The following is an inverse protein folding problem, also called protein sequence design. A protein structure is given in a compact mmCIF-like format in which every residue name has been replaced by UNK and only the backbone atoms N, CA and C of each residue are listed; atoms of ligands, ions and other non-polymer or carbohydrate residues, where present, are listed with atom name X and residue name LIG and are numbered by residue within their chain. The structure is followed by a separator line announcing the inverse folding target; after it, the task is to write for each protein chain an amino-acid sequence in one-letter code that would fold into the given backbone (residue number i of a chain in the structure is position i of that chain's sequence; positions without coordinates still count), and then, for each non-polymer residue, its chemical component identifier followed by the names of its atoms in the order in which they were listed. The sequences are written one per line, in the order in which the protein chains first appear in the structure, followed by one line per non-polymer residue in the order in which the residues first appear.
data_IF_160560802452
#
_entry.id   IF_160560802452
#
_cell.length_a   1.000
_cell.length_b   1.000
_cell.length_c   1.000
_cell.angle_alpha   90.00
_cell.angle_beta   90.00
_cell.angle_gamma   90.00
#
_symmetry.space_group_name_H-M   'P 1'
#
loop_
_entity.id
_entity.type
_entity.pdbx_description
1 polymer ?
#
# COMPACT_ATOMS: atom_id res chain seq x y z
N UNK A 1 17.89 -11.17 1.05
CA UNK A 1 18.61 -11.24 2.75
C UNK A 1 19.07 -10.06 2.51
N UNK A 2 19.58 -9.62 3.62
CA UNK A 2 20.89 -8.37 4.13
C UNK A 2 21.91 -8.76 3.16
N UNK A 3 22.48 -8.00 1.87
CA UNK A 3 23.97 -8.55 1.93
C UNK A 3 23.82 -9.42 0.75
N UNK A 4 25.37 -9.41 0.45
CA UNK A 4 25.74 -10.14 -0.84
C UNK A 4 25.56 -11.96 -1.14
N UNK A 5 25.82 -12.02 0.29
CA UNK A 5 25.79 -13.63 0.63
C UNK A 5 24.15 -14.37 0.83
N UNK A 6 23.41 -13.25 0.95
CA UNK A 6 21.83 -13.84 1.30
C UNK A 6 20.90 -13.06 0.20
N UNK A 7 21.06 -12.70 -0.63
CA UNK A 7 20.46 -12.34 -1.75
C UNK A 7 20.32 -10.60 -1.86
N UNK A 8 19.79 -10.18 -3.10
CA UNK A 8 20.10 -8.94 -3.37
C UNK A 8 18.47 -8.39 -3.53
N UNK A 9 18.00 -7.10 -2.81
CA UNK A 9 16.55 -6.70 -2.44
C UNK A 9 16.80 -5.36 -3.62
N UNK A 10 16.18 -4.75 -4.04
CA UNK A 10 15.53 -3.78 -4.68
C UNK A 10 15.34 -2.50 -3.63
N UNK A 11 14.78 -3.02 -1.98
CA UNK A 11 14.52 -2.05 -1.27
C UNK A 11 15.70 -1.73 -0.44
N UNK A 12 16.96 -2.09 -0.98
CA UNK A 12 17.97 -1.61 0.23
C UNK A 12 18.92 -1.82 -0.59
N UNK A 13 20.29 -0.97 -0.36
CA UNK A 13 21.48 -0.71 -0.90
C UNK A 13 22.31 -2.10 -0.27
N UNK A 14 23.78 -2.75 -0.86
CA UNK A 14 23.52 -4.14 -1.02
C UNK A 14 24.84 -4.19 0.41
N UNK A 15 24.81 -3.05 1.10
CA UNK A 15 25.62 -2.66 2.46
C UNK A 15 24.98 -2.36 3.26
N UNK A 16 23.36 -2.36 3.14
CA UNK A 16 22.90 -2.44 4.81
C UNK A 16 22.79 -3.88 5.34
N UNK A 17 22.61 -3.57 6.37
CA UNK A 17 22.36 -4.83 7.37
C UNK A 17 20.98 -4.92 8.15
N UNK A 18 20.49 -5.52 8.36
CA UNK A 18 19.21 -6.11 9.25
C UNK A 18 19.36 -4.47 10.88
N UNK A 19 20.28 -4.46 10.97
CA UNK A 19 20.52 -3.64 11.98
C UNK A 19 20.26 -2.34 11.43
N UNK A 20 20.70 -2.22 10.46
CA UNK A 20 20.62 -0.75 10.02
C UNK A 20 19.36 -0.28 9.24
N UNK A 21 18.08 -1.51 8.89
CA UNK A 21 16.98 -1.81 7.96
C UNK A 21 16.20 -1.24 9.67
N UNK A 22 16.20 -1.78 10.91
CA UNK A 22 15.97 -1.66 12.45
C UNK A 22 16.63 -0.56 13.08
N UNK A 23 17.19 -0.01 12.64
CA UNK A 23 17.38 1.26 12.62
C UNK A 23 16.88 2.33 12.44
N UNK A 24 16.38 2.31 10.59
CA UNK A 24 15.72 2.66 9.85
C UNK A 24 14.28 3.13 10.26
N UNK A 25 13.50 1.93 10.30
CA UNK A 25 12.17 1.73 11.32
C UNK A 25 12.19 3.01 12.05
N UNK A 26 12.91 2.57 13.23
CA UNK A 26 13.16 3.88 14.29
C UNK A 26 12.79 4.77 14.49
N UNK A 27 13.95 5.31 13.06
CA UNK A 27 13.76 6.28 12.60
C UNK A 27 12.30 6.94 12.44
N UNK A 28 11.82 6.22 11.10
CA UNK A 28 10.54 6.28 10.50
C UNK A 28 9.47 6.42 11.57
N UNK A 29 9.03 5.62 12.28
CA UNK A 29 8.33 5.78 13.65
C UNK A 29 8.18 7.04 14.60
N UNK A 30 9.45 7.28 14.64
CA UNK A 30 9.73 9.18 15.26
C UNK A 30 9.33 9.88 14.43
N UNK A 31 9.22 10.09 13.23
CA UNK A 31 8.99 11.22 12.36
C UNK A 31 7.58 10.44 12.11
N UNK A 32 6.55 9.37 12.37
CA UNK A 32 5.67 9.09 11.76
C UNK A 32 6.06 8.83 10.09
N UNK A 33 6.57 8.74 9.30
CA UNK A 33 6.96 8.15 8.00
C UNK A 33 6.96 6.94 7.64
N UNK A 34 5.65 6.57 7.04
CA UNK A 34 5.69 5.45 6.24
C UNK A 34 6.49 4.55 5.67
N UNK A 35 6.82 3.31 5.88
CA UNK A 35 8.07 2.51 5.34
C UNK A 35 7.45 2.15 3.70
N UNK A 36 6.29 2.19 3.35
CA UNK A 36 5.59 1.43 2.40
C UNK A 36 5.64 2.00 1.13
N UNK A 37 6.41 3.61 0.93
CA UNK A 37 6.66 3.66 -0.05
C UNK A 37 7.91 4.26 -0.66
N UNK A 38 8.87 3.37 1.24
CA UNK A 38 10.38 4.06 0.63
C UNK A 38 11.35 2.65 0.21
N UNK A 39 12.35 3.53 -0.31
CA UNK A 39 13.35 2.16 -0.10
C UNK A 39 14.82 3.34 0.87
N UNK A 40 15.73 1.97 1.13
CA UNK A 40 16.82 2.96 1.97
C UNK A 40 17.99 2.71 1.38
N UNK A 41 18.91 3.29 1.47
CA UNK A 41 20.51 3.43 1.10
C UNK A 41 21.06 3.80 1.97
N UNK A 42 22.22 3.07 2.03
CA UNK A 42 23.14 3.39 2.99
C UNK A 42 24.54 3.81 2.61
N UNK A 43 25.01 5.14 2.38
CA UNK A 43 26.37 5.54 2.12
C UNK A 43 27.21 5.78 3.65
N UNK A 44 28.34 5.40 3.21
CA UNK A 44 29.88 5.94 3.71
C UNK A 44 30.34 7.00 3.50
N UNK A 45 30.28 7.92 3.53
CA UNK A 45 31.55 9.41 3.63
C UNK A 45 32.85 8.90 4.31
N UNK A 46 33.56 10.39 3.60
CA UNK A 46 34.86 9.57 3.26
C UNK A 46 35.31 10.02 4.93
N UNK A 47 35.02 10.62 5.82
CA UNK A 47 35.10 10.79 7.25
C UNK A 47 34.83 9.37 7.77
N UNK A 48 34.42 8.17 7.75
CA UNK A 48 33.21 7.28 7.67
C UNK A 48 32.16 7.70 8.85
N UNK A 49 31.54 8.53 8.19
CA UNK A 49 30.01 8.93 8.90
C UNK A 49 29.22 7.94 7.86
N UNK A 50 28.33 7.76 8.61
CA UNK A 50 26.96 6.46 7.90
C UNK A 50 26.07 7.71 8.45
N UNK A 51 25.75 8.24 6.56
CA UNK A 51 24.31 8.72 6.03
C UNK A 51 23.54 7.66 5.44
N UNK A 52 22.30 7.52 5.69
CA UNK A 52 21.17 7.17 5.41
C UNK A 52 20.10 7.71 4.76
N UNK A 53 20.06 7.49 3.08
CA UNK A 53 18.94 7.97 2.15
C UNK A 53 17.82 7.47 2.33
N UNK A 54 16.78 7.85 2.38
CA UNK A 54 15.04 6.73 2.74
C UNK A 54 14.82 7.63 1.50
N UNK A 55 14.54 7.19 0.25
CA UNK A 55 14.11 7.44 -1.11
C UNK A 55 12.79 7.26 -1.04
N UNK A 56 11.81 8.54 -0.91
CA UNK A 56 10.17 8.04 -1.04
C UNK A 56 9.71 8.34 -2.60
N UNK A 57 9.10 6.89 -3.17
CA UNK A 57 8.41 7.04 -4.25
C UNK A 57 7.07 7.80 -4.32
N UNK A 58 7.52 9.02 -5.36
CA UNK A 58 6.77 9.98 -5.90
C UNK A 58 7.11 10.92 -7.35
N UNK A 59 6.48 11.89 -8.00
CA UNK A 59 6.23 12.62 -8.99
C UNK A 59 7.16 13.82 -8.48
N UNK A 60 7.11 14.45 -7.46
CA UNK A 60 7.53 15.40 -7.21
C UNK A 60 9.13 15.57 -6.27
N UNK A 61 10.17 15.56 -6.84
CA UNK A 61 11.43 15.73 -6.22
C UNK A 61 11.93 16.90 -5.03
N UNK A 62 12.68 16.29 -4.22
CA UNK A 62 12.69 17.80 -2.99
C UNK A 62 13.74 16.90 -2.03
N UNK A 63 14.75 17.13 -1.40
CA UNK A 63 15.59 16.84 -0.16
C UNK A 63 15.66 17.13 0.96
N UNK A 64 14.86 17.01 2.43
CA UNK A 64 14.89 17.23 3.49
C UNK A 64 16.32 17.38 4.21
N UNK A 65 16.56 18.48 5.08
CA UNK A 65 17.66 18.77 5.93
C UNK A 65 17.95 17.66 6.47
N UNK A 66 19.35 17.36 6.39
CA UNK A 66 19.73 15.59 7.60
C UNK A 66 18.88 15.82 8.82
N UNK A 67 18.83 14.85 9.26
CA UNK A 67 18.96 14.55 10.34
C UNK A 67 19.38 13.18 11.35
N UNK A 68 20.03 13.95 12.24
CA UNK A 68 21.47 12.91 13.45
C UNK A 68 20.00 11.87 13.99
N UNK A 69 20.22 10.60 14.21
CA UNK A 69 19.66 9.82 14.98
C UNK A 69 20.48 8.49 15.10
N UNK A 70 20.43 8.12 16.19
CA UNK A 70 21.51 6.73 16.34
C UNK A 70 22.79 6.72 16.02
N UNK A 71 23.15 7.95 16.14
CA UNK A 71 24.87 8.17 15.42
C UNK A 71 25.01 7.96 13.98
N UNK A 72 23.90 7.96 13.45
CA UNK A 72 23.91 8.12 12.13
C UNK A 72 23.26 9.76 11.17
N UNK A 73 23.30 9.81 10.56
CA UNK A 73 22.93 11.23 9.58
C UNK A 73 21.48 10.24 8.66
N UNK A 74 20.29 10.95 8.86
CA UNK A 74 19.15 10.50 8.00
C UNK A 74 18.96 11.59 7.06
N UNK A 75 18.65 11.32 5.34
CA UNK A 75 17.93 12.31 4.72
C UNK A 75 17.22 11.88 4.02
N UNK A 76 15.89 12.02 3.96
CA UNK A 76 14.81 11.87 3.35
C UNK A 76 14.81 12.60 1.98
N UNK A 77 14.51 11.70 1.23
CA UNK A 77 14.61 11.98 -0.57
C UNK A 77 13.42 11.76 -0.98
N UNK A 78 12.35 13.10 -1.63
CA UNK A 78 11.52 12.33 -2.35
C UNK A 78 11.81 12.15 -3.84
N UNK A 79 11.07 11.76 -4.77
CA UNK A 79 11.40 11.51 -6.51
C UNK A 79 11.61 10.84 -6.53
N UNK A 80 11.67 9.17 -6.15
CA UNK A 80 11.94 8.21 -6.28
C UNK A 80 10.87 7.72 -7.30
N UNK A 81 11.93 6.79 -8.08
CA UNK A 81 10.73 6.46 -9.39
C UNK A 81 9.52 7.85 -9.98
N UNK A 82 9.90 9.09 -9.88
CA UNK A 82 9.61 10.20 -10.66
C UNK A 82 9.05 10.10 -12.23
N UNK A 83 9.74 9.65 -12.88
CA UNK A 83 8.61 9.57 -14.47
C UNK A 83 7.74 8.70 -14.24
N UNK A 84 8.05 7.58 -13.70
CA UNK A 84 6.54 6.69 -13.53
C UNK A 84 5.54 6.93 -12.97
N UNK A 85 5.82 7.42 -11.64
CA UNK A 85 4.65 8.50 -10.63
C UNK A 85 4.06 9.56 -11.95
N UNK A 86 4.94 10.51 -12.36
CA UNK A 86 4.15 11.48 -12.91
C UNK A 86 3.42 10.67 -14.27
N UNK A 87 3.44 9.62 -14.75
CA UNK A 87 2.32 8.97 -15.84
C UNK A 87 1.08 8.46 -14.45
N UNK A 88 1.78 8.17 -13.54
CA UNK A 88 0.53 7.70 -12.83
C UNK A 88 -0.32 8.45 -12.24
N UNK A 89 0.01 9.42 -12.02
CA UNK A 89 -0.63 10.83 -11.57
C UNK A 89 -1.43 11.96 -12.57
N UNK A 90 -0.35 11.55 -13.43
CA UNK A 90 -1.92 12.22 -14.88
C UNK A 90 -2.54 11.13 -15.36
N UNK A 91 -2.50 10.36 -15.30
CA UNK A 91 -3.94 9.22 -16.00
C UNK A 91 -4.55 9.11 -14.79
N UNK A 92 -4.32 8.71 -13.84
CA UNK A 92 -5.26 9.09 -12.14
C UNK A 92 -6.42 10.26 -12.51
N UNK A 93 -5.73 11.41 -12.45
CA UNK A 93 -6.56 12.55 -12.56
C UNK A 93 -7.36 12.76 -14.07
N UNK A 94 -6.65 12.13 -15.23
CA UNK A 94 -7.77 11.91 -16.32
C UNK A 94 -8.91 10.71 -16.07
N UNK A 95 -8.62 9.81 -15.15
CA UNK A 95 -9.63 8.95 -14.68
C UNK A 95 -10.67 9.04 -13.43
N UNK A 96 -10.16 10.10 -13.17
CA UNK A 96 -11.12 11.14 -11.84
C UNK A 96 -12.13 11.88 -12.82
N UNK A 97 -11.86 12.17 -13.71
CA UNK A 97 -12.93 13.25 -14.76
C UNK A 97 -14.31 12.39 -15.07
N UNK A 98 -13.83 10.80 -15.07
CA UNK A 98 -14.98 9.94 -15.39
C UNK A 98 -15.14 8.92 -15.29
N UNK A 99 -14.74 9.24 -13.75
CA UNK A 99 -15.76 8.02 -12.43
C UNK A 99 -16.92 8.09 -12.37
N UNK A 100 -17.13 7.22 -12.07
CA UNK A 100 -18.90 6.66 -12.28
C UNK A 100 -19.59 7.67 -10.79
N UNK A 101 -19.09 7.93 -9.69
CA UNK A 101 -19.47 8.43 -8.66
C UNK A 101 -18.18 9.19 -7.40
N UNK A 102 -18.89 10.01 -6.86
CA UNK A 102 -18.14 10.76 -5.92
C UNK A 102 -17.11 10.12 -5.08
N UNK A 103 -17.58 9.11 -5.16
CA UNK A 103 -16.05 7.94 -4.57
C UNK A 103 -15.41 7.84 -4.98
N UNK A 104 -15.34 7.53 -5.96
CA UNK A 104 -14.69 6.68 -7.26
C UNK A 104 -13.34 8.41 -7.36
N UNK A 105 -14.37 9.70 -7.99
CA UNK A 105 -13.59 10.64 -8.13
C UNK A 105 -12.47 11.08 -7.01
N UNK A 106 -12.91 10.54 -5.95
CA UNK A 106 -12.48 11.35 -4.90
C UNK A 106 -11.69 10.19 -4.93
N UNK A 107 -11.43 9.02 -4.39
CA UNK A 107 -10.30 7.73 -4.59
C UNK A 107 -9.36 8.18 -5.49
N UNK A 108 -9.50 8.35 -6.79
CA UNK A 108 -8.32 8.57 -7.68
C UNK A 108 -7.60 9.92 -7.20
N UNK A 109 -8.49 10.74 -7.76
CA UNK A 109 -7.45 12.28 -7.01
C UNK A 109 -6.65 12.02 -5.87
N UNK A 110 -7.73 11.51 -4.83
CA UNK A 110 -6.03 11.05 -2.98
C UNK A 110 -4.89 9.97 -3.53
N UNK A 111 -5.58 9.01 -4.68
CA UNK A 111 -4.15 8.78 -5.60
C UNK A 111 -3.05 8.82 -5.81
N UNK A 112 -4.05 9.98 -6.89
CA UNK A 112 -2.88 10.63 -7.56
C UNK A 112 -1.86 11.78 -6.85
N UNK A 113 -2.79 12.45 -5.58
CA UNK A 113 -2.25 13.41 -4.54
C UNK A 113 -0.95 12.62 -3.95
N UNK A 114 -1.24 11.45 -3.42
CA UNK A 114 -0.44 10.37 -3.20
C UNK A 114 1.21 10.63 -3.87
N UNK A 115 0.89 9.89 -5.24
CA UNK A 115 1.79 9.54 -6.16
C UNK A 115 2.67 11.14 -6.52
N UNK A 116 1.68 11.84 -6.23
CA UNK A 116 2.59 13.33 -6.55
C UNK A 116 3.82 14.01 -5.58
N UNK A 117 2.91 13.44 -4.13
CA UNK A 117 4.10 14.48 -3.00
C UNK A 117 4.63 13.01 -2.24
N UNK A 118 4.41 11.40 -2.61
CA UNK A 118 4.53 10.69 -1.72
C UNK A 118 4.25 10.75 -0.34
N UNK A 119 3.12 11.08 -0.25
CA UNK A 119 2.33 11.36 1.21
C UNK A 119 0.90 10.18 1.50
N UNK A 120 1.36 9.20 1.84
CA UNK A 120 0.90 7.64 2.08
C UNK A 120 -0.22 8.45 2.46
N UNK A 121 -0.67 9.10 3.64
CA UNK A 121 -2.07 9.20 4.12
C UNK A 121 -3.11 9.67 3.40
N UNK A 122 -2.76 9.99 1.72
CA UNK A 122 -3.40 10.43 0.86
C UNK A 122 -4.31 8.97 0.56
N UNK A 123 -2.95 8.09 0.17
CA UNK A 123 -3.47 6.71 -0.28
C UNK A 123 -4.03 6.14 0.63
N UNK A 124 -4.13 5.97 2.12
CA UNK A 124 -4.96 5.71 3.09
C UNK A 124 -6.49 6.74 2.94
N UNK A 125 -6.67 7.93 2.92
CA UNK A 125 -8.12 8.24 2.80
C UNK A 125 -8.41 8.20 1.14
N UNK A 126 -8.01 8.03 0.35
CA UNK A 126 -8.60 7.39 -0.67
C UNK A 126 -9.04 6.38 -0.50
N UNK A 127 -8.21 4.54 0.26
CA UNK A 127 -9.02 3.81 0.46
C UNK A 127 -10.50 3.63 1.33
N UNK A 128 -9.79 4.46 2.38
CA UNK A 128 -11.73 4.79 3.05
C UNK A 128 -12.97 4.82 1.60
N UNK A 129 -12.21 5.43 0.76
CA UNK A 129 -13.64 6.26 -0.32
C UNK A 129 -13.68 4.92 -1.17
N UNK A 130 -12.51 3.89 -1.65
CA UNK A 130 -12.72 2.93 -2.20
C UNK A 130 -14.02 1.75 -1.55
N UNK A 131 -13.52 2.09 -0.48
CA UNK A 131 -14.22 1.03 0.59
C UNK A 131 -15.41 1.09 0.39
N UNK A 132 -16.08 2.86 0.67
CA UNK A 132 -17.65 3.47 0.55
C UNK A 132 -17.97 3.15 -0.74
N UNK A 133 -17.35 3.21 -1.90
CA UNK A 133 -17.88 2.46 -3.28
C UNK A 133 -18.25 1.18 -2.93
N UNK A 134 -19.42 0.84 -3.07
CA UNK A 134 -20.11 -0.40 -3.33
C UNK A 134 -20.41 -0.87 -4.75
N UNK A 135 -20.39 -2.07 -5.18
CA UNK A 135 -20.78 -2.55 -6.35
C UNK A 135 -20.56 -1.56 -7.61
N UNK A 136 -19.09 -1.00 -7.77
CA UNK A 136 -19.09 -0.35 -9.03
C UNK A 136 -18.98 -1.42 -10.21
N UNK A 137 -19.06 -0.30 -11.39
CA UNK A 137 -19.06 -1.34 -12.98
C UNK A 137 -17.88 -1.33 -13.03
N UNK A 138 -16.80 -0.37 -12.82
CA UNK A 138 -15.39 -0.49 -12.95
C UNK A 138 -14.60 -0.49 -11.90
N UNK A 139 -13.79 -1.49 -11.18
CA UNK A 139 -13.56 -1.86 -9.78
C UNK A 139 -11.66 -1.61 -10.36
N UNK A 140 -11.15 -0.56 -9.28
CA UNK A 140 -9.70 -0.44 -9.25
C UNK A 140 -9.17 -0.42 -8.08
N UNK A 141 -8.09 -0.47 -7.73
CA UNK A 141 -6.98 0.18 -6.68
C UNK A 141 -5.36 -0.25 -7.12
N UNK A 142 -4.78 0.58 -6.98
CA UNK A 142 -3.00 1.07 -7.53
C UNK A 142 -2.54 1.36 -6.37
N UNK A 143 -1.46 1.10 -5.59
CA UNK A 143 -0.01 1.43 -5.07
C UNK A 143 0.83 0.55 -4.74
N UNK A 144 1.64 0.83 -3.52
CA UNK A 144 2.13 -0.12 -2.73
C UNK A 144 1.62 -0.67 -2.00
N UNK A 145 0.78 -2.13 -2.24
CA UNK A 145 0.12 -2.52 -1.43
C UNK A 145 0.73 -3.79 -0.53
N UNK A 146 1.38 -4.95 -1.01
CA UNK A 146 1.70 -6.27 -0.40
C UNK A 146 3.32 -6.01 -0.34
N UNK A 147 3.72 -6.36 0.94
CA UNK A 147 5.05 -6.35 1.90
C UNK A 147 5.81 -7.93 1.60
N UNK A 148 5.84 -8.63 0.51
CA UNK A 148 6.00 -10.19 0.94
C UNK A 148 7.40 -10.33 0.25
N UNK A 149 8.18 -9.12 -0.74
CA UNK A 149 9.34 -9.18 -1.31
C UNK A 149 10.40 -8.24 -0.35
N UNK A 150 9.76 -7.74 0.15
CA UNK A 150 10.70 -6.71 1.46
C UNK A 150 11.64 -7.98 2.48
N UNK A 151 12.69 -8.25 2.38
CA UNK A 151 13.51 -8.73 3.26
C UNK A 151 13.15 -8.28 5.10
N UNK A 152 12.70 -7.40 4.99
CA UNK A 152 12.57 -6.35 6.24
C UNK A 152 11.06 -6.67 6.22
N UNK A 153 9.95 -6.75 5.47
CA UNK A 153 8.25 -7.16 5.44
C UNK A 153 7.62 -5.67 5.91
N UNK A 154 8.31 -4.60 5.52
CA UNK A 154 7.62 -3.21 5.69
C UNK A 154 7.25 -2.67 4.53
N UNK A 155 8.13 -2.51 3.57
CA UNK A 155 7.64 -1.87 2.08
C UNK A 155 6.96 -2.63 0.82
N UNK A 156 5.73 -1.36 0.50
CA UNK A 156 5.54 -2.34 -0.35
C UNK A 156 5.69 -2.51 -1.69
N UNK A 157 5.01 -3.77 -2.38
CA UNK A 157 5.24 -3.55 -3.81
C UNK A 157 4.46 -2.69 -4.30
N UNK A 158 4.74 -2.42 -5.51
CA UNK A 158 4.06 -1.23 -6.15
C UNK A 158 2.76 -2.67 -7.25
N UNK A 159 2.23 -2.54 -6.94
CA UNK A 159 1.19 -2.95 -7.87
C UNK A 159 -0.36 -2.77 -8.28
N UNK A 160 -1.55 -2.92 -9.20
CA UNK A 160 -2.11 -1.66 -9.85
C UNK A 160 -3.54 -3.18 -10.26
N UNK A 161 -4.87 -2.68 -10.35
CA UNK A 161 -5.22 -3.99 -11.21
C UNK A 161 -6.47 -2.81 -11.74
N UNK A 162 -6.98 -2.76 -13.13
CA UNK A 162 -8.41 -2.46 -13.56
C UNK A 162 -9.14 -3.78 -14.27
N UNK A 163 -10.65 -4.09 -13.39
CA UNK A 163 -11.84 -4.93 -13.67
C UNK A 163 -12.76 -4.23 -13.62
N UNK A 164 -13.70 -5.70 -14.68
CA UNK A 164 -15.32 -4.87 -14.86
C UNK A 164 -15.65 -6.15 -13.82
N UNK A 165 -17.21 -5.90 -12.60
CA UNK A 165 -17.58 -6.58 -11.54
C UNK A 165 -18.22 -7.71 -12.70
N UNK A 166 -18.37 -8.68 -12.72
CA UNK A 166 -18.95 -9.76 -13.48
C UNK A 166 -19.93 -9.84 -11.83
N UNK A 167 -21.46 -9.39 -12.66
CA UNK A 167 -22.62 -8.83 -11.57
C UNK A 167 -22.98 -10.66 -11.69
N UNK A 168 -23.42 -11.34 -12.36
CA UNK A 168 -23.89 -12.73 -12.09
C UNK A 168 -23.23 -13.52 -10.92
N UNK A 169 -22.15 -13.73 -11.33
CA UNK A 169 -20.86 -14.35 -10.10
C UNK A 169 -20.93 -13.56 -8.53
N UNK A 170 -20.72 -12.29 -8.47
CA UNK A 170 -20.91 -11.59 -7.88
C UNK A 170 -22.21 -11.96 -6.71
N UNK A 171 -23.36 -12.17 -7.43
CA UNK A 171 -24.89 -11.67 -6.45
C UNK A 171 -24.66 -13.44 -5.99
N UNK A 172 -24.27 -14.70 -6.88
CA UNK A 172 -24.19 -15.99 -6.28
C UNK A 172 -23.24 -15.93 -4.83
N UNK A 173 -21.95 -14.97 -4.82
CA UNK A 173 -21.22 -15.20 -3.89
C UNK A 173 -22.41 -13.95 -2.96
N UNK A 174 -22.90 -13.18 -3.29
CA UNK A 174 -24.12 -12.43 -2.03
C UNK A 174 -25.09 -13.02 -1.04
N UNK A 175 -25.19 -14.03 -1.46
CA UNK A 175 -25.96 -15.45 -0.99
C UNK A 175 -24.77 -15.57 0.41
N UNK A 176 -23.70 -16.27 0.04
CA UNK A 176 -22.47 -16.59 1.03
C UNK A 176 -22.49 -15.17 2.23
N UNK A 177 -22.16 -14.02 1.19
CA UNK A 177 -21.80 -12.80 2.68
C UNK A 177 -22.95 -12.52 3.29
N UNK A 178 -24.60 -12.50 2.93
CA UNK A 178 -25.62 -12.60 3.74
C UNK A 178 -26.02 -13.59 4.66
N UNK A 179 -25.28 -14.75 4.47
CA UNK A 179 -25.44 -15.62 5.55
C UNK A 179 -24.05 -16.09 6.62
N UNK A 180 -23.20 -15.08 6.33
CA UNK A 180 -22.07 -15.09 6.93
C UNK A 180 -22.26 -14.99 8.41
N UNK A 181 -23.20 -14.26 9.30
CA UNK A 181 -23.34 -14.56 10.38
C UNK A 181 -23.65 -15.60 11.29
N UNK A 182 -24.38 -16.85 10.51
CA UNK A 182 -24.70 -17.94 10.83
C UNK A 182 -23.34 -19.08 10.45
N UNK A 183 -22.17 -18.41 10.05
CA UNK A 183 -21.38 -19.19 10.31
C UNK A 183 -20.28 -18.71 11.31
N UNK A 184 -20.41 -17.73 12.10
CA UNK A 184 -19.87 -17.46 13.16
C UNK A 184 -19.58 -18.41 14.02
N UNK A 185 -20.75 -19.34 14.89
CA UNK A 185 -21.04 -20.00 15.45
C UNK A 185 -19.72 -21.26 15.18
N UNK A 186 -19.85 -21.44 13.64
CA UNK A 186 -19.14 -22.82 13.15
C UNK A 186 -17.71 -22.64 12.97
N UNK A 187 -17.00 -21.51 13.60
CA UNK A 187 -15.66 -20.98 13.00
C UNK A 187 -15.18 -21.79 13.92
N UNK A 188 -14.12 -22.28 14.35
CA UNK A 188 -12.83 -22.98 15.07
C UNK A 188 -12.33 -22.49 16.62
N UNK A 189 -12.77 -21.29 16.43
CA UNK A 189 -12.05 -20.65 17.76
C UNK A 189 -13.61 -19.86 18.78
N UNK A 190 -13.04 -19.88 19.62
CA UNK A 190 -14.34 -19.11 20.74
C UNK A 190 -14.79 -17.44 20.65
N UNK A 191 -16.03 -17.47 21.02
CA UNK A 191 -16.16 -16.06 20.57
C UNK A 191 -15.76 -14.87 21.06
N UNK A 192 -14.85 -15.07 22.41
CA UNK A 192 -13.71 -14.07 22.62
C UNK A 192 -12.87 -13.42 21.96
N UNK A 193 -12.80 -14.55 20.45
CA UNK A 193 -11.87 -14.03 19.35
C UNK A 193 -12.72 -13.07 18.36
N UNK A 194 -14.28 -12.88 18.54
CA UNK A 194 -14.88 -12.31 17.44
C UNK A 194 -15.09 -10.97 18.37
N UNK A 195 -14.99 -9.57 17.25
CA UNK A 195 -15.51 -8.43 17.58
C UNK A 195 -16.79 -8.06 18.14
N UNK A 196 -17.03 -7.31 18.92
CA UNK A 196 -18.05 -6.56 19.26
C UNK A 196 -19.13 -6.34 18.31
N UNK A 197 -19.19 -5.95 17.09
CA UNK A 197 -19.74 -5.64 16.71
C UNK A 197 -19.32 -6.62 14.76
N UNK A 198 -20.04 -7.36 14.36
CA UNK A 198 -19.53 -8.06 13.01
C UNK A 198 -19.90 -6.47 11.82
N UNK A 199 -18.51 -6.88 11.30
CA UNK A 199 -18.49 -5.96 10.27
C UNK A 199 -18.47 -7.11 8.78
N UNK A 200 -19.91 -6.76 8.01
CA UNK A 200 -20.19 -8.21 6.85
C UNK A 200 -19.17 -7.54 5.79
N UNK A 201 -18.35 -8.49 5.13
CA UNK A 201 -17.45 -8.32 3.84
C UNK A 201 -18.06 -8.16 2.84
N UNK A 202 -17.40 -6.87 2.00
CA UNK A 202 -18.05 -7.41 0.47
C UNK A 202 -16.96 -8.21 -0.04
N UNK A 203 -17.68 -8.51 -1.00
CA UNK A 203 -16.94 -9.57 -1.86
C UNK A 203 -17.68 -9.63 -3.27
N UNK A 204 -16.83 -9.57 -4.34
CA UNK A 204 -16.99 -8.51 -5.68
C UNK A 204 -16.01 -9.97 -6.58
N UNK A 205 -17.07 -10.43 -7.68
CA UNK A 205 -16.47 -11.51 -8.92
C UNK A 205 -15.99 -10.23 -9.87
N UNK A 206 -14.84 -10.18 -10.59
CA UNK A 206 -13.77 -9.14 -11.16
C UNK A 206 -13.32 -10.35 -12.15
N UNK A 207 -13.94 -9.48 -13.71
CA UNK A 207 -13.08 -9.57 -14.98
C UNK A 207 -11.96 -8.95 -14.93
N UNK A 208 -10.49 -9.22 -14.75
CA UNK A 208 -9.67 -8.57 -14.40
C UNK A 208 -8.95 -8.01 -16.25
N UNK A 209 -9.15 -6.67 -16.26
CA UNK A 209 -8.85 -6.40 -17.77
C UNK A 209 -6.60 -6.18 -17.96
N UNK A 210 -6.87 -5.39 -16.93
CA UNK A 210 -5.03 -5.47 -16.37
C UNK A 210 -4.80 -5.54 -14.75
N UNK A 211 -3.74 -6.11 -15.34
CA UNK A 211 -2.98 -6.35 -13.69
C UNK A 211 -1.69 -6.08 -13.61
N UNK A 212 -0.72 -5.16 -12.91
CA UNK A 212 0.27 -4.77 -12.75
C UNK A 212 1.13 -5.35 -12.00
N UNK A 213 1.68 -6.02 -10.89
CA UNK A 213 2.13 -6.97 -10.17
C UNK A 213 3.32 -8.17 -10.26
N UNK A 214 3.84 -8.34 -9.37
CA UNK A 214 4.77 -9.78 -9.21
C UNK A 214 3.62 -10.97 -9.48
N UNK A 215 2.68 -10.51 -9.53
CA UNK A 215 1.52 -12.20 -10.06
C UNK A 215 0.35 -11.88 -9.91
N UNK A 216 -0.51 -12.70 -9.78
CA UNK A 216 -1.87 -12.38 -10.87
C UNK A 216 -2.46 -12.99 -9.40
N UNK A 217 -3.17 -12.77 -8.10
CA UNK A 217 -3.54 -13.48 -7.23
C UNK A 217 -4.98 -14.24 -7.75
N UNK A 218 -5.33 -14.68 -7.52
CA UNK A 218 -6.75 -15.62 -7.21
C UNK A 218 -8.22 -14.79 -6.86
N UNK A 219 -6.87 -13.96 -5.34
CA UNK A 219 -8.46 -13.18 -4.99
C UNK A 219 -7.71 -12.08 -4.13
N UNK A 220 -7.81 -11.14 -3.88
CA UNK A 220 -7.36 -9.94 -2.95
C UNK A 220 -8.28 -9.67 -2.00
N UNK A 221 -8.08 -9.38 -0.87
CA UNK A 221 -8.65 -8.85 0.40
C UNK A 221 -7.56 -7.54 0.72
N UNK A 222 -8.22 -6.26 0.95
CA UNK A 222 -7.47 -5.23 0.55
C UNK A 222 -8.39 -3.94 0.82
N UNK A 223 -7.98 -2.77 1.61
CA UNK A 223 -6.55 -2.68 1.65
C UNK A 223 -5.63 -3.26 3.02
N UNK A 224 -4.71 -3.21 3.15
CA UNK A 224 -3.91 -3.53 4.27
C UNK A 224 -3.43 -2.99 5.26
N UNK A 225 -3.76 -1.51 5.19
CA UNK A 225 -3.59 -0.64 6.50
C UNK A 225 -4.65 -0.88 7.28
N UNK A 226 -4.10 -1.05 9.03
CA UNK A 226 -4.61 -1.81 10.28
C UNK A 226 -5.58 -0.59 10.39
N UNK A 227 -5.62 0.87 10.32
CA UNK A 227 -6.39 1.49 10.77
C UNK A 227 -7.52 1.72 10.01
N UNK A 228 -7.58 1.30 8.50
CA UNK A 228 -8.95 0.98 7.99
C UNK A 228 -9.72 0.02 8.17
N UNK A 229 -8.48 -0.85 8.31
CA UNK A 229 -8.99 -2.47 8.15
C UNK A 229 -10.12 -2.49 9.66
N UNK A 230 -9.78 -1.82 10.45
CA UNK A 230 -10.17 -1.93 12.13
C UNK A 230 -11.60 -1.12 11.75
N UNK A 231 -11.82 -0.32 11.02
CA UNK A 231 -13.08 1.16 11.52
C UNK A 231 -13.82 0.68 10.24
N UNK A 232 -12.98 0.90 8.92
CA UNK A 232 -13.90 1.22 7.79
C UNK A 232 -14.33 -0.10 7.35
N UNK A 233 -13.25 -1.46 7.52
CA UNK A 233 -13.39 -2.80 6.79
C UNK A 233 -12.42 -3.02 5.81
N UNK A 234 -12.48 -3.58 5.08
CA UNK A 234 -12.50 -3.85 3.29
C UNK A 234 -13.13 -4.31 2.41
N UNK A 235 -12.36 -4.23 1.45
CA UNK A 235 -13.16 -5.60 0.18
C UNK A 235 -12.51 -7.04 -0.10
N UNK A 236 -13.17 -7.93 -0.75
CA UNK A 236 -12.68 -9.15 -0.98
C UNK A 236 -13.21 -9.06 -2.35
N UNK A 237 -11.95 -8.56 -3.68
CA UNK A 237 -11.91 -8.60 -4.84
C UNK A 237 -11.47 -10.17 -5.20
#
# INVERSE_FOLDING_TARGET
GFGPKEGLSTYFSSNCTKEDAEKCQRFLDQNKISAYNTRLFKIMNDDNKTTFHIKVASAMASTREPIEFEGAEFVVITGDHAAFMQKAVALLREAAKVGANKMQESMLNLYAECFEKGDLQKHIEGSRSWIKDKGPAVESYIGFIESYQDPFGTRGEWEGFVAVVNRETSAKFQTLVDAAESFLPLLPWPESFEKDKFQRPDFTSLEVLAFGSSGIPAGINIPNYNEVRQVDGFKNV
#
